data_IF_833524871603
#
_entry.id   IF_833524871603
#
_cell.length_a   1.000
_cell.length_b   1.000
_cell.length_c   1.000
_cell.angle_alpha   90.00
_cell.angle_beta   90.00
_cell.angle_gamma   90.00
#
_symmetry.space_group_name_H-M   'P 1'
#
loop_
_entity.id
_entity.type
_entity.pdbx_description
1 polymer ?
#
# COMPACT_ATOMS: atom_id res chain seq x y z
N UNK A 1 -16.20 4.57 -5.36
CA UNK A 1 -16.38 3.22 -5.74
C UNK A 1 -16.00 2.02 -4.83
N UNK A 2 -16.68 1.80 -4.03
CA UNK A 2 -15.73 0.24 -3.26
C UNK A 2 -15.66 -0.83 -3.97
N UNK A 3 -14.47 -1.43 -4.30
CA UNK A 3 -14.21 -2.57 -4.67
C UNK A 3 -14.16 -3.93 -3.01
N UNK A 4 -15.51 -4.32 -3.35
CA UNK A 4 -16.06 -5.34 -2.19
C UNK A 4 -14.60 -6.60 -1.86
N UNK A 5 -13.96 -6.66 -2.99
CA UNK A 5 -13.20 -7.85 -2.64
C UNK A 5 -11.38 -6.94 -2.94
N UNK A 6 -11.36 -6.09 -3.09
CA UNK A 6 -9.82 -5.36 -2.44
C UNK A 6 -9.94 -4.61 -1.19
N UNK A 7 -8.70 -5.63 -1.13
CA UNK A 7 -8.52 -5.39 0.79
C UNK A 7 -7.21 -5.00 1.20
N UNK A 8 -6.11 -5.17 0.13
CA UNK A 8 -4.80 -4.57 0.14
C UNK A 8 -4.83 -3.29 -0.13
N UNK A 9 -3.53 -2.33 1.02
CA UNK A 9 -3.77 -0.96 0.68
C UNK A 9 -4.94 -0.08 1.08
N UNK A 10 -6.36 -1.04 1.55
CA UNK A 10 -7.42 -0.11 2.01
C UNK A 10 -6.72 0.30 3.83
N UNK A 11 -6.88 1.81 4.13
CA UNK A 11 -7.02 1.75 5.40
C UNK A 11 -7.83 1.01 6.10
N UNK A 12 -7.89 0.90 7.59
CA UNK A 12 -8.60 0.37 8.00
C UNK A 12 -9.59 -1.08 8.35
N UNK A 13 -8.26 -1.71 6.55
CA UNK A 13 -9.18 -2.89 6.26
C UNK A 13 -7.88 -4.25 7.04
N UNK A 14 -8.23 -5.30 7.81
CA UNK A 14 -7.41 -6.30 8.29
C UNK A 14 -7.58 -7.26 6.77
N UNK A 15 -7.01 -7.08 5.98
CA UNK A 15 -7.44 -7.82 4.37
C UNK A 15 -6.96 -8.76 4.31
N UNK A 16 -5.38 -9.11 4.39
CA UNK A 16 -4.63 -10.20 4.66
C UNK A 16 -5.32 -11.05 5.65
N UNK A 17 -5.66 -10.67 6.95
CA UNK A 17 -6.20 -11.81 8.03
C UNK A 17 -7.49 -12.49 7.70
N UNK A 18 -8.45 -11.89 6.69
CA UNK A 18 -9.72 -11.43 7.01
C UNK A 18 -9.63 -12.83 5.64
N UNK A 19 -8.39 -12.79 4.59
CA UNK A 19 -8.73 -13.44 3.47
C UNK A 19 -7.69 -14.70 3.38
N UNK A 20 -7.03 -15.09 4.37
CA UNK A 20 -6.28 -16.39 5.51
C UNK A 20 -7.43 -16.76 5.77
N UNK A 21 -8.14 -16.46 7.03
CA UNK A 21 -9.35 -16.90 7.93
C UNK A 21 -10.22 -17.75 6.77
N UNK A 22 -11.02 -16.75 5.68
CA UNK A 22 -11.70 -17.48 4.79
C UNK A 22 -11.14 -18.22 4.22
N UNK A 23 -9.98 -18.08 3.73
CA UNK A 23 -9.28 -19.65 3.21
C UNK A 23 -9.36 -20.72 3.75
N UNK A 24 -8.98 -20.72 5.37
CA UNK A 24 -8.72 -21.89 5.99
C UNK A 24 -10.12 -22.29 6.31
N UNK A 25 -11.21 -21.66 6.72
CA UNK A 25 -12.66 -22.14 6.79
C UNK A 25 -12.99 -22.62 5.43
N UNK A 26 -12.81 -22.52 4.31
CA UNK A 26 -12.86 -23.10 3.25
C UNK A 26 -12.71 -24.41 3.14
N UNK A 27 -11.67 -24.50 3.64
CA UNK A 27 -10.09 -25.66 3.66
C UNK A 27 -10.95 -26.84 4.64
N UNK A 28 -11.47 -25.99 6.08
CA UNK A 28 -11.83 -26.88 6.55
C UNK A 28 -13.59 -27.36 6.41
N UNK A 29 -14.01 -26.61 5.95
CA UNK A 29 -15.77 -26.90 5.33
C UNK A 29 -15.81 -28.18 4.07
N UNK A 30 -14.29 -27.96 3.51
CA UNK A 30 -14.39 -28.85 1.92
C UNK A 30 -13.89 -30.75 2.80
N UNK A 31 -13.22 -30.43 3.89
CA UNK A 31 -12.40 -31.54 4.55
C UNK A 31 -13.77 -31.82 5.36
N UNK A 32 -14.38 -31.33 6.23
CA UNK A 32 -15.53 -31.94 6.87
C UNK A 32 -16.88 -32.98 5.96
N UNK A 33 -16.86 -32.08 4.83
CA UNK A 33 -17.92 -32.51 3.69
C UNK A 33 -17.26 -33.22 2.88
N UNK A 34 -16.19 -33.41 2.72
CA UNK A 34 -16.49 -34.46 1.62
C UNK A 34 -16.43 -33.58 -0.20
N UNK A 35 -15.94 -32.31 0.21
CA UNK A 35 -16.16 -31.68 -1.08
C UNK A 35 -14.85 -31.32 -1.67
N UNK A 36 -14.55 -31.15 -3.22
CA UNK A 36 -13.66 -31.09 -3.59
C UNK A 36 -12.85 -29.69 -3.52
N UNK A 37 -12.30 -29.05 -3.40
CA UNK A 37 -11.71 -27.48 -3.33
C UNK A 37 -10.28 -27.31 -4.30
N UNK A 38 -10.74 -26.90 -5.15
CA UNK A 38 -9.21 -26.31 -5.66
C UNK A 38 -8.16 -24.54 -5.30
N UNK A 39 -7.06 -24.68 -5.19
CA UNK A 39 -6.64 -23.61 -4.58
C UNK A 39 -5.49 -22.96 -5.58
N UNK A 40 -6.20 -21.44 -6.21
CA UNK A 40 -4.82 -21.27 -6.96
C UNK A 40 -4.09 -20.24 -6.35
N UNK A 41 -2.71 -19.74 -6.25
CA UNK A 41 -1.84 -18.88 -6.24
C UNK A 41 -1.62 -17.88 -7.03
N UNK A 42 -1.78 -17.09 -7.45
CA UNK A 42 -1.37 -15.83 -8.66
C UNK A 42 -0.68 -14.59 -8.05
N UNK A 43 0.70 -14.60 -8.50
CA UNK A 43 1.45 -13.42 -8.02
C UNK A 43 1.79 -12.99 -9.65
N UNK A 44 2.36 -11.86 -9.59
CA UNK A 44 2.13 -10.66 -10.57
C UNK A 44 3.85 -10.69 -10.64
N UNK A 45 4.59 -10.89 -11.65
CA UNK A 45 5.90 -10.40 -11.80
C UNK A 45 6.15 -8.86 -12.07
N UNK A 46 6.58 -8.13 -11.32
CA UNK A 46 7.02 -6.84 -11.67
C UNK A 46 5.67 -5.97 -11.74
N UNK A 47 5.02 -6.15 -10.87
CA UNK A 47 3.79 -5.60 -10.49
C UNK A 47 3.84 -3.84 -10.97
N UNK A 48 4.63 -3.32 -10.57
CA UNK A 48 4.72 -2.09 -10.09
C UNK A 48 5.45 -1.28 -12.05
N UNK A 49 6.08 -1.77 -11.36
CA UNK A 49 7.44 -1.26 -13.20
C UNK A 49 7.20 -1.94 -14.28
N UNK A 50 5.77 -3.18 -14.72
CA UNK A 50 5.69 -3.64 -15.98
C UNK A 50 4.52 -2.76 -16.33
N UNK A 51 3.43 -1.86 -15.54
CA UNK A 51 2.33 -1.24 -15.98
C UNK A 51 2.26 -0.51 -16.97
N UNK A 52 1.74 -0.47 -18.39
CA UNK A 52 2.52 0.95 -19.06
C UNK A 52 1.51 2.30 -18.42
N UNK A 53 2.25 3.22 -18.62
CA UNK A 53 2.03 4.52 -17.70
C UNK A 53 0.41 4.90 -18.60
N UNK A 54 0.07 4.34 -19.93
CA UNK A 54 -1.50 4.93 -20.20
C UNK A 54 -2.57 4.36 -19.37
N UNK A 55 -2.23 3.33 -19.02
CA UNK A 55 -3.24 3.19 -17.81
C UNK A 55 -3.28 3.86 -16.66
N UNK A 56 -2.24 4.24 -15.73
CA UNK A 56 -2.02 4.56 -14.60
C UNK A 56 -2.77 6.23 -14.75
N UNK A 57 -2.37 6.75 -16.04
CA UNK A 57 -3.43 8.05 -16.84
C UNK A 57 -4.66 7.87 -17.04
N UNK A 58 -5.38 7.16 -17.37
CA UNK A 58 -6.39 6.77 -17.59
C UNK A 58 -7.01 6.06 -16.08
N UNK A 59 -6.57 5.16 -15.73
CA UNK A 59 -7.37 5.64 -14.31
C UNK A 59 -7.39 6.27 -12.91
N UNK A 60 -6.55 7.06 -13.43
CA UNK A 60 -6.34 8.30 -12.48
C UNK A 60 -7.36 9.56 -13.12
N UNK A 61 -7.55 9.65 -14.43
CA UNK A 61 -8.75 10.39 -15.31
C UNK A 61 -9.71 9.62 -14.81
N UNK A 62 -10.22 8.82 -14.49
CA UNK A 62 -11.48 7.98 -14.32
C UNK A 62 -12.05 8.14 -13.15
N UNK A 63 -11.07 8.06 -12.26
CA UNK A 63 -11.14 8.63 -10.69
C UNK A 63 -11.72 9.70 -9.94
N UNK A 64 -12.24 11.05 -11.01
CA UNK A 64 -11.92 12.06 -10.83
C UNK A 64 -11.47 12.74 -9.61
N UNK A 65 -10.58 12.48 -8.74
CA UNK A 65 -10.08 12.62 -7.54
C UNK A 65 -8.20 13.40 -8.36
N UNK A 66 -8.27 14.77 -7.87
CA UNK A 66 -7.26 15.00 -7.45
C UNK A 66 -6.26 14.35 -7.14
N UNK A 67 -4.73 14.40 -7.16
CA UNK A 67 -3.55 13.86 -6.34
C UNK A 67 -4.21 14.18 -5.04
N UNK A 68 -4.20 12.89 -4.43
CA UNK A 68 -5.04 12.64 -2.53
C UNK A 68 -4.05 13.79 -1.90
N UNK A 69 -4.99 14.60 -1.33
CA UNK A 69 -4.07 15.71 -0.34
C UNK A 69 -3.42 14.69 1.08
N UNK A 70 -3.44 13.26 1.22
CA UNK A 70 -3.29 12.37 2.09
C UNK A 70 -1.94 12.40 1.62
N UNK A 71 -1.43 12.36 0.30
CA UNK A 71 -0.20 11.92 -0.13
C UNK A 71 1.09 13.18 0.25
N UNK A 72 0.56 14.00 0.75
CA UNK A 72 1.26 15.35 0.75
C UNK A 72 1.61 16.01 2.47
N UNK A 73 0.93 14.46 3.32
CA UNK A 73 1.14 14.76 4.82
C UNK A 73 2.35 13.92 5.39
N UNK A 74 2.63 14.54 6.28
CA UNK A 74 4.04 13.73 7.14
C UNK A 74 3.67 13.75 8.03
N UNK A 75 4.17 12.48 8.65
CA UNK A 75 4.49 12.29 10.54
C UNK A 75 5.53 12.30 10.45
N UNK A 76 6.00 13.05 11.74
CA UNK A 76 6.97 13.45 12.37
C UNK A 76 7.11 12.68 13.54
N UNK A 77 8.24 11.58 13.70
CA UNK A 77 8.37 10.84 15.56
C UNK A 77 9.84 11.39 15.59
N UNK A 78 10.10 11.90 17.10
CA UNK A 78 10.85 11.72 17.40
C UNK A 78 11.97 10.45 17.93
N UNK A 79 12.96 10.59 17.45
CA UNK A 79 14.03 9.12 18.01
C UNK A 79 15.13 9.71 19.03
N UNK A 80 15.20 9.04 20.50
CA UNK A 80 16.07 9.56 20.98
C UNK A 80 17.67 8.66 20.29
N UNK A 81 18.64 9.49 20.43
CA UNK A 81 19.75 9.23 19.95
C UNK A 81 20.44 8.66 21.19
N UNK A 82 20.38 8.70 21.92
CA UNK A 82 20.83 8.37 23.25
C UNK A 82 21.60 9.66 24.03
N UNK A 83 21.77 9.67 25.54
CA UNK A 83 22.27 11.13 26.09
C UNK A 83 21.20 11.35 27.44
N UNK A 84 21.09 12.44 27.59
CA UNK A 84 20.38 12.63 28.75
C UNK A 84 18.38 13.26 27.76
N UNK A 85 17.60 12.41 28.44
CA UNK A 85 16.50 12.43 27.86
C UNK A 85 15.67 14.14 27.72
N UNK A 86 16.02 14.95 28.64
CA UNK A 86 15.50 16.20 28.54
C UNK A 86 16.27 16.89 27.80
N UNK A 87 17.28 16.80 26.89
CA UNK A 87 17.99 17.53 25.98
C UNK A 87 17.77 17.52 24.87
N UNK A 88 16.80 18.57 24.23
CA UNK A 88 16.24 18.59 22.40
C UNK A 88 17.32 18.44 21.96
N UNK A 89 18.51 18.40 21.71
CA UNK A 89 19.36 17.84 21.31
C UNK A 89 19.88 16.72 21.16
N UNK A 90 19.62 15.73 21.81
CA UNK A 90 19.27 14.51 21.73
C UNK A 90 18.26 13.60 21.04
N UNK A 91 17.17 14.28 20.28
CA UNK A 91 16.35 13.71 19.74
C UNK A 91 16.15 13.97 18.14
N UNK A 92 16.18 13.28 17.34
CA UNK A 92 16.16 13.85 15.84
C UNK A 92 14.59 13.16 15.24
N UNK A 93 14.57 14.64 15.19
CA UNK A 93 13.01 14.41 14.11
C UNK A 93 13.16 13.64 12.93
N UNK A 94 12.60 12.27 12.65
CA UNK A 94 12.54 12.28 11.50
C UNK A 94 11.11 11.90 11.02
N UNK A 95 10.83 13.04 9.66
CA UNK A 95 9.90 13.24 8.65
C UNK A 95 9.65 11.79 7.89
N UNK A 96 8.14 11.27 8.35
CA UNK A 96 7.71 9.79 7.50
C UNK A 96 6.55 10.29 6.63
N UNK A 97 6.67 10.40 5.25
CA UNK A 97 5.72 10.68 4.07
C UNK A 97 5.24 9.28 3.59
N UNK A 98 4.08 9.46 2.86
CA UNK A 98 3.79 8.23 2.34
C UNK A 98 4.77 8.13 1.01
N UNK A 99 4.98 6.34 0.53
CA UNK A 99 5.87 5.97 -0.06
C UNK A 99 5.06 6.38 -1.69
N UNK A 100 4.11 6.16 -1.41
CA UNK A 100 3.05 6.02 -3.00
C UNK A 100 3.27 7.73 -3.60
N UNK A 101 3.25 8.45 -2.51
CA UNK A 101 3.53 10.22 -3.06
C UNK A 101 4.68 10.40 -3.73
N UNK A 102 6.00 9.79 -2.63
CA UNK A 102 7.12 10.07 -3.21
C UNK A 102 7.64 9.21 -4.44
N UNK A 103 7.04 8.00 -4.63
CA UNK A 103 7.32 7.33 -5.65
C UNK A 103 6.09 8.08 -6.86
N UNK A 104 4.99 8.26 -6.49
CA UNK A 104 4.56 9.11 -7.92
C UNK A 104 5.73 10.61 -8.57
N UNK A 105 5.69 11.38 -7.21
CA UNK A 105 7.18 11.86 -7.57
C UNK A 105 7.97 12.08 -8.11
N UNK A 106 8.79 10.55 -7.69
CA UNK A 106 10.25 10.39 -8.18
C UNK A 106 9.93 10.00 -9.95
N UNK A 107 8.76 9.56 -9.96
CA UNK A 107 8.73 8.60 -11.70
C UNK A 107 7.77 10.05 -12.68
N UNK A 108 7.38 11.21 -11.74
CA UNK A 108 7.34 12.62 -12.61
C UNK A 108 8.25 13.04 -13.08
N UNK A 109 9.34 13.60 -11.70
CA UNK A 109 11.12 13.88 -11.56
C UNK A 109 11.66 13.58 -12.77
N UNK A 110 11.84 12.39 -12.26
CA UNK A 110 12.54 11.61 -13.37
C UNK A 110 12.35 11.97 -15.17
N UNK A 111 10.59 12.07 -14.87
CA UNK A 111 10.34 12.27 -16.65
C UNK A 111 10.10 13.75 -17.11
N UNK A 112 9.81 14.84 -15.90
CA UNK A 112 10.29 16.53 -16.55
C UNK A 112 11.60 16.87 -16.32
N UNK A 113 12.47 16.42 -15.99
CA UNK A 113 14.11 16.30 -15.70
C UNK A 113 14.76 15.73 -16.31
N UNK A 114 13.92 14.35 -16.89
CA UNK A 114 14.89 14.13 -18.34
C UNK A 114 15.35 14.79 -19.71
N UNK A 115 15.48 15.87 -19.55
CA UNK A 115 15.83 17.02 -20.34
C UNK A 115 17.44 17.79 -20.60
#
# INVERSE_FOLDING_TARGET
MSFPFQKGFIPGSEGCFKHNFMLDATLEDARRNGNEVAVAWLDLEDAFGSIPHHHISRTLQEIEESVPTTWKQSCTILIHKGGNEEEMENWRPIALQPTIGKLFSGIIADRIYCY
#
